data_IF_659743846792
#
_entry.id   IF_659743846792
#
_cell.length_a   1.000
_cell.length_b   1.000
_cell.length_c   1.000
_cell.angle_alpha   90.00
_cell.angle_beta   90.00
_cell.angle_gamma   90.00
#
_symmetry.space_group_name_H-M   'P 1'
#
loop_
_entity.id
_entity.type
_entity.pdbx_description
1 polymer ?
#
# COMPACT_ATOMS: atom_id res chain seq x y z
N UNK A 1 -26.90 43.99 36.07
CA UNK A 1 -25.77 43.26 36.22
C UNK A 1 -25.38 42.07 34.99
N UNK A 2 -24.18 42.94 34.41
CA UNK A 2 -23.66 42.63 33.72
C UNK A 2 -22.35 41.22 33.95
N UNK A 3 -22.37 39.96 33.53
CA UNK A 3 -21.41 39.31 34.16
C UNK A 3 -20.48 39.30 33.32
N UNK A 4 -18.90 39.12 33.17
CA UNK A 4 -18.13 38.93 32.14
C UNK A 4 -17.74 37.44 31.64
N UNK A 5 -18.03 36.91 30.85
CA UNK A 5 -17.26 35.50 30.39
C UNK A 5 -16.03 35.84 30.29
N UNK A 6 -15.43 35.14 30.96
CA UNK A 6 -13.64 34.87 30.72
C UNK A 6 -13.55 33.86 29.77
N UNK A 7 -13.45 34.19 28.43
CA UNK A 7 -12.88 33.05 27.74
C UNK A 7 -11.66 32.61 27.69
N UNK A 8 -11.08 31.53 28.52
CA UNK A 8 -10.33 30.71 28.65
C UNK A 8 -9.96 30.01 26.80
N UNK A 9 -8.36 31.10 26.32
CA UNK A 9 -8.34 30.83 25.25
C UNK A 9 -7.03 29.40 25.69
N UNK A 10 -7.61 28.11 25.24
CA UNK A 10 -6.94 26.67 25.28
C UNK A 10 -5.85 27.33 24.55
N UNK A 11 -4.60 27.46 25.05
CA UNK A 11 -2.97 27.30 24.05
C UNK A 11 -3.52 25.83 23.75
N UNK A 12 -3.65 26.06 22.55
CA UNK A 12 -3.04 24.26 21.36
C UNK A 12 -1.69 24.94 22.03
N UNK A 13 -0.82 23.56 22.48
CA UNK A 13 0.51 23.67 22.22
C UNK A 13 0.53 22.76 21.31
N UNK A 14 1.39 23.49 20.20
CA UNK A 14 1.79 22.86 19.11
C UNK A 14 2.57 21.20 19.12
N UNK A 15 2.06 20.22 19.49
CA UNK A 15 2.93 19.05 19.20
C UNK A 15 3.19 19.09 17.55
N UNK A 16 4.83 19.79 17.94
CA UNK A 16 5.44 19.32 16.65
C UNK A 16 5.75 17.77 17.20
N UNK A 17 5.19 17.14 16.31
CA UNK A 17 5.19 15.78 16.49
C UNK A 17 6.47 15.82 15.17
N UNK A 18 7.88 15.00 16.00
CA UNK A 18 9.36 14.94 14.81
C UNK A 18 8.83 13.73 13.70
N UNK A 19 8.04 14.74 12.79
CA UNK A 19 8.19 13.88 11.58
C UNK A 19 9.45 13.07 11.27
N UNK A 20 9.09 11.59 11.44
CA UNK A 20 10.42 10.88 11.57
C UNK A 20 10.10 9.67 10.20
N UNK A 21 10.91 10.21 8.50
CA UNK A 21 10.64 9.35 7.67
C UNK A 21 10.97 7.82 7.61
N UNK A 22 10.20 7.22 7.23
CA UNK A 22 10.37 5.37 6.99
C UNK A 22 11.71 5.43 6.48
N UNK A 23 12.31 5.98 6.38
CA UNK A 23 13.37 5.73 5.01
C UNK A 23 14.44 6.51 5.26
N UNK A 24 15.86 5.93 5.10
CA UNK A 24 17.19 6.86 5.13
C UNK A 24 17.96 7.11 4.05
N UNK A 25 19.01 7.24 4.00
CA UNK A 25 20.29 7.23 2.98
C UNK A 25 20.25 5.55 2.99
N UNK A 26 20.68 5.02 2.31
CA UNK A 26 21.23 3.82 1.45
C UNK A 26 20.35 2.82 1.84
N UNK A 27 18.66 2.85 2.23
CA UNK A 27 17.79 1.84 2.69
C UNK A 27 17.64 1.43 1.18
N UNK A 28 17.01 0.21 1.48
CA UNK A 28 16.21 -0.76 0.50
C UNK A 28 14.86 -0.67 1.01
N UNK A 29 13.81 0.03 -0.24
CA UNK A 29 12.74 -0.22 -0.28
C UNK A 29 12.22 -1.06 -0.83
N UNK A 30 11.44 -2.31 -0.08
CA UNK A 30 10.68 -3.81 -0.93
C UNK A 30 9.50 -3.56 -1.31
N UNK A 31 8.53 -3.53 -2.41
CA UNK A 31 7.47 -3.48 -2.72
C UNK A 31 6.70 -4.94 -3.17
N UNK A 32 5.67 -5.63 -2.64
CA UNK A 32 4.90 -6.72 -2.30
C UNK A 32 3.74 -6.27 -2.40
N UNK A 33 3.23 -7.44 -3.40
CA UNK A 33 1.83 -7.30 -3.55
C UNK A 33 1.31 -8.03 -4.75
N UNK A 34 0.54 -7.78 -5.47
CA UNK A 34 -0.25 -8.60 -7.17
C UNK A 34 0.17 -7.80 -8.14
N UNK A 35 -1.17 -7.50 -9.06
CA UNK A 35 -0.60 -7.29 -10.49
C UNK A 35 -0.26 -5.60 -10.36
N UNK A 36 -1.63 -5.38 -9.61
CA UNK A 36 -1.05 -3.78 -9.26
C UNK A 36 -0.08 -3.56 -9.14
N UNK A 37 1.01 -3.87 -7.93
CA UNK A 37 2.41 -4.12 -7.75
C UNK A 37 3.14 -4.24 -8.82
N UNK A 38 3.33 -5.36 -9.58
CA UNK A 38 3.97 -5.85 -10.73
C UNK A 38 4.13 -5.25 -11.66
N UNK A 39 2.81 -4.99 -12.32
CA UNK A 39 2.40 -3.96 -13.48
C UNK A 39 3.95 -4.00 -14.69
N UNK A 40 4.23 -5.50 -15.02
CA UNK A 40 4.74 -5.84 -16.06
C UNK A 40 5.86 -5.85 -15.59
N UNK A 41 6.89 -5.92 -14.42
CA UNK A 41 7.95 -6.07 -14.28
C UNK A 41 8.91 -7.76 -14.62
N UNK A 42 9.69 -7.47 -14.93
CA UNK A 42 10.37 -8.19 -15.94
C UNK A 42 11.96 -8.65 -14.63
N UNK A 43 12.33 -9.99 -15.18
CA UNK A 43 12.71 -10.63 -14.19
C UNK A 43 14.80 -9.83 -14.56
N UNK A 44 14.70 -8.51 -15.71
CA UNK A 44 15.84 -8.26 -16.01
C UNK A 44 16.84 -7.52 -14.52
N UNK A 45 18.05 -7.79 -14.64
CA UNK A 45 19.11 -6.89 -13.58
C UNK A 45 18.84 -5.63 -13.71
N UNK A 46 18.10 -4.76 -15.01
CA UNK A 46 18.03 -3.31 -15.17
C UNK A 46 16.88 -2.70 -14.12
N UNK A 47 17.29 -1.78 -13.72
CA UNK A 47 16.48 -1.52 -12.21
C UNK A 47 15.06 -0.93 -13.15
N UNK A 48 15.31 -0.27 -14.44
CA UNK A 48 14.24 0.18 -14.93
C UNK A 48 13.18 -0.58 -14.88
N UNK A 49 13.52 -1.94 -15.97
CA UNK A 49 12.74 -3.32 -16.34
C UNK A 49 12.58 -3.77 -15.02
N UNK A 50 12.89 -4.25 -14.49
CA UNK A 50 12.53 -4.78 -13.24
C UNK A 50 11.90 -4.13 -12.23
N UNK A 51 11.38 -2.92 -12.15
CA UNK A 51 10.12 -2.19 -11.33
C UNK A 51 8.84 -2.17 -12.08
N UNK A 52 8.70 -2.73 -13.36
CA UNK A 52 7.84 -2.33 -14.01
C UNK A 52 7.26 -1.05 -14.63
N UNK A 53 5.69 -0.87 -14.57
CA UNK A 53 5.47 0.06 -15.60
C UNK A 53 3.98 0.99 -14.30
N UNK A 54 4.62 0.61 -12.85
CA UNK A 54 3.31 0.72 -11.49
C UNK A 54 3.85 1.90 -10.88
N UNK A 55 3.58 2.18 -9.92
CA UNK A 55 3.02 3.34 -8.66
C UNK A 55 5.12 2.72 -7.98
N UNK A 56 5.15 1.27 -8.38
CA UNK A 56 6.84 1.25 -7.34
C UNK A 56 8.26 2.16 -8.59
N UNK A 57 7.95 2.14 -9.53
CA UNK A 57 8.74 3.15 -11.18
C UNK A 57 8.31 4.51 -10.87
N UNK A 58 7.33 4.81 -10.70
CA UNK A 58 7.05 5.83 -10.22
C UNK A 58 7.74 6.55 -8.73
N UNK A 59 7.32 5.76 -7.82
CA UNK A 59 7.80 6.30 -6.86
C UNK A 59 9.88 6.45 -6.51
N UNK A 60 10.66 5.10 -7.41
CA UNK A 60 11.84 5.06 -7.12
C UNK A 60 12.07 5.97 -7.77
N UNK A 61 11.56 6.47 -9.74
CA UNK A 61 11.99 7.41 -10.27
C UNK A 61 11.75 8.79 -9.49
N UNK A 62 10.90 9.50 -8.75
CA UNK A 62 10.57 10.85 -7.99
C UNK A 62 11.34 10.63 -7.43
N UNK A 63 12.05 9.26 -6.39
CA UNK A 63 12.90 9.70 -5.10
C UNK A 63 14.13 9.78 -5.44
N UNK A 64 14.64 9.39 -6.33
CA UNK A 64 16.18 9.48 -6.95
C UNK A 64 16.01 10.84 -7.73
N UNK A 65 14.94 11.12 -8.53
CA UNK A 65 15.47 12.40 -9.08
C UNK A 65 15.12 13.34 -8.00
N UNK A 66 14.78 13.38 -6.60
CA UNK A 66 14.68 14.23 -5.78
C UNK A 66 16.01 14.31 -4.35
N UNK A 67 16.18 13.31 -4.58
CA UNK A 67 17.51 12.70 -3.60
C UNK A 67 18.51 11.94 -4.51
N UNK A 68 19.10 12.32 -5.11
CA UNK A 68 20.02 11.70 -6.07
C UNK A 68 21.48 11.31 -4.74
N UNK A 69 21.45 12.45 -3.95
CA UNK A 69 22.44 11.37 -2.84
C UNK A 69 22.57 10.43 -1.66
N UNK A 70 20.84 10.14 -2.02
CA UNK A 70 20.32 8.98 -1.26
C UNK A 70 20.85 7.47 -0.95
N UNK A 71 21.21 7.18 -2.40
CA UNK A 71 21.87 6.29 -2.87
C UNK A 71 20.50 4.66 -2.62
N UNK A 72 19.22 5.06 -2.75
CA UNK A 72 18.51 4.39 -3.06
C UNK A 72 18.65 3.53 -3.24
N UNK A 73 18.05 1.87 -2.96
CA UNK A 73 17.69 0.58 -3.74
C UNK A 73 15.85 0.42 -3.42
N UNK A 74 15.45 0.33 -4.85
CA UNK A 74 14.05 -0.47 -4.89
C UNK A 74 14.38 -2.11 -5.62
N UNK A 75 13.28 -2.51 -4.76
CA UNK A 75 13.29 -3.76 -5.21
C UNK A 75 11.21 -4.23 -5.56
N UNK A 76 11.34 -4.54 -6.65
CA UNK A 76 9.61 -4.86 -6.98
C UNK A 76 9.20 -6.22 -6.80
N UNK A 77 8.78 -6.73 -5.52
CA UNK A 77 7.75 -8.34 -5.76
C UNK A 77 6.94 -8.44 -6.05
N UNK A 78 6.06 -7.58 -6.75
CA UNK A 78 4.36 -7.91 -7.16
C UNK A 78 4.42 -9.45 -7.54
N UNK A 79 3.34 -10.04 -7.80
CA UNK A 79 3.29 -11.19 -8.69
C UNK A 79 1.70 -11.03 -8.94
N UNK A 80 1.72 -10.75 -10.32
CA UNK A 80 0.01 -10.75 -10.96
C UNK A 80 -0.74 -11.89 -10.59
N UNK A 81 -2.20 -11.23 -9.91
CA UNK A 81 -2.87 -12.74 -9.33
C UNK A 81 -2.74 -13.86 -8.13
N UNK A 82 -1.44 -12.52 -7.57
CA UNK A 82 -1.36 -13.31 -6.01
C UNK A 82 -2.50 -12.91 -4.96
N UNK A 83 -2.93 -13.73 -4.30
CA UNK A 83 -3.49 -13.54 -2.60
C UNK A 83 -2.54 -13.50 -1.98
N UNK A 84 -3.09 -13.16 -0.38
CA UNK A 84 -2.17 -13.52 0.34
C UNK A 84 -1.89 -15.15 0.77
N UNK A 85 -2.33 -16.32 0.12
CA UNK A 85 -2.20 -17.60 0.15
C UNK A 85 -0.99 -17.48 -0.72
N UNK A 86 -1.09 -16.99 -1.71
CA UNK A 86 0.32 -17.00 -3.16
C UNK A 86 1.42 -16.34 -2.40
N UNK A 87 1.27 -14.66 -1.97
CA UNK A 87 2.13 -14.15 -1.26
C UNK A 87 3.15 -15.07 0.37
N UNK A 88 2.17 -15.78 0.91
CA UNK A 88 2.91 -16.26 2.17
C UNK A 88 3.65 -17.19 1.72
N UNK A 89 3.09 -17.93 0.52
CA UNK A 89 3.78 -19.23 -0.18
C UNK A 89 6.00 -18.78 -0.39
N UNK A 90 5.85 -17.64 -0.94
CA UNK A 90 7.05 -17.08 -1.28
C UNK A 90 7.48 -16.30 -0.52
N UNK A 91 7.12 -15.96 0.51
CA UNK A 91 7.67 -14.81 1.28
C UNK A 91 8.75 -15.17 2.61
N UNK A 92 9.52 -16.24 2.01
CA UNK A 92 10.60 -15.81 2.82
C UNK A 92 11.94 -15.42 1.41
N UNK A 93 11.45 -16.32 0.72
CA UNK A 93 12.51 -15.93 -0.68
C UNK A 93 12.01 -14.79 -0.96
N UNK A 94 11.31 -14.17 -1.54
CA UNK A 94 10.96 -12.97 -2.04
C UNK A 94 10.49 -11.36 -0.80
N UNK A 95 10.91 -11.56 0.38
CA UNK A 95 10.70 -10.79 1.34
C UNK A 95 11.94 -11.02 2.32
N UNK A 96 11.64 -12.10 3.19
CA UNK A 96 12.54 -11.89 4.73
C UNK A 96 14.18 -12.19 4.21
N UNK A 97 14.80 -13.15 3.28
CA UNK A 97 15.67 -12.88 2.27
C UNK A 97 17.05 -11.73 1.98
N UNK A 98 15.78 -11.00 1.54
CA UNK A 98 16.16 -9.46 1.11
C UNK A 98 16.33 -8.48 1.91
N UNK A 99 15.67 -8.72 3.34
CA UNK A 99 16.41 -7.79 4.44
C UNK A 99 16.22 -6.06 3.97
N UNK A 100 14.77 -5.76 3.66
CA UNK A 100 14.29 -4.50 3.04
C UNK A 100 14.66 -3.66 4.36
N UNK A 101 14.72 -2.29 4.62
CA UNK A 101 14.50 -0.88 5.52
C UNK A 101 13.15 -0.91 5.65
N UNK A 102 12.98 -0.96 4.23
CA UNK A 102 11.01 -0.83 4.45
C UNK A 102 10.49 -1.53 3.02
N UNK A 103 9.46 -2.03 4.22
CA UNK A 103 8.33 -3.15 3.07
C UNK A 103 7.13 -2.44 3.09
N UNK A 104 6.48 -2.01 1.40
CA UNK A 104 5.50 -1.29 0.88
C UNK A 104 5.01 -2.85 0.70
N UNK A 105 3.20 -2.80 1.22
CA UNK A 105 2.51 -4.14 0.59
C UNK A 105 1.07 -3.53 0.00
N UNK A 106 0.73 -3.71 -0.92
CA UNK A 106 -0.54 -4.02 -1.84
C UNK A 106 -0.60 -5.00 -1.80
N UNK A 107 -2.17 -5.78 -1.14
CA UNK A 107 -2.72 -7.23 -1.40
C UNK A 107 -3.88 -7.13 -0.64
N UNK A 108 -4.74 -7.75 -1.72
CA UNK A 108 -6.42 -8.45 -1.52
C UNK A 108 -7.26 -8.32 -2.28
N UNK A 109 -6.74 -7.82 -3.31
CA UNK A 109 -7.97 -7.77 -4.42
C UNK A 109 -8.71 -8.53 -5.10
N UNK A 110 -7.15 -9.70 -5.10
CA UNK A 110 -7.76 -11.16 -5.58
C UNK A 110 -7.82 -12.24 -4.36
N UNK A 111 -7.87 -12.23 -3.39
CA UNK A 111 -9.03 -13.03 -2.45
C UNK A 111 -9.96 -12.45 -2.39
N UNK A 112 -10.23 -11.15 -3.26
CA UNK A 112 -11.94 -10.97 -3.20
C UNK A 112 -12.11 -11.47 -5.12
N UNK A 113 -11.52 -11.09 -5.70
CA UNK A 113 -11.61 -11.66 -7.17
C UNK A 113 -11.78 -12.99 -7.56
N UNK A 114 -10.93 -14.11 -6.40
CA UNK A 114 -11.35 -15.63 -6.91
C UNK A 114 -12.65 -16.09 -6.84
N UNK A 115 -13.58 -15.12 -5.36
CA UNK A 115 -14.60 -15.56 -5.21
C UNK A 115 -15.51 -15.52 -6.04
N UNK A 116 -15.49 -14.52 -7.38
CA UNK A 116 -16.63 -14.52 -8.83
C UNK A 116 -15.78 -15.23 -9.67
N UNK A 117 -14.75 -14.88 -10.03
CA UNK A 117 -14.58 -15.41 -11.25
C UNK A 117 -14.05 -17.12 -11.24
N UNK A 118 -13.67 -17.73 -9.99
CA UNK A 118 -13.47 -19.45 -10.03
C UNK A 118 -13.99 -19.68 -8.75
N UNK A 119 -15.03 -19.45 -8.42
CA UNK A 119 -15.76 -19.73 -6.92
C UNK A 119 -14.66 -20.14 -5.43
N UNK A 120 -13.81 -19.39 -5.75
CA UNK A 120 -12.76 -20.18 -4.70
C UNK A 120 -12.07 -18.94 -3.74
N UNK A 121 -13.14 -18.68 -2.80
CA UNK A 121 -13.15 -17.23 -2.21
C UNK A 121 -11.63 -17.81 -0.88
N UNK A 122 -11.85 -16.53 -0.48
CA UNK A 122 -10.56 -16.26 0.56
C UNK A 122 -11.50 -15.75 1.73
N UNK A 123 -11.68 -16.51 3.09
CA UNK A 123 -12.16 -15.85 4.02
C UNK A 123 -11.46 -14.70 4.76
N UNK A 124 -12.54 -14.10 5.55
CA UNK A 124 -11.49 -12.74 6.06
C UNK A 124 -10.83 -12.72 7.10
N UNK A 125 -10.96 -14.07 7.93
CA UNK A 125 -10.21 -14.60 8.84
C UNK A 125 -8.48 -15.16 8.39
N UNK A 126 -8.95 -16.07 7.08
CA UNK A 126 -7.62 -16.42 6.11
C UNK A 126 -6.86 -15.49 5.68
N UNK A 127 -7.30 -14.05 5.21
CA UNK A 127 -6.93 -13.03 4.82
C UNK A 127 -5.99 -12.51 5.90
N UNK A 128 -6.69 -11.92 6.59
CA UNK A 128 -6.21 -11.59 8.06
C UNK A 128 -4.92 -12.37 9.01
N UNK A 129 -5.50 -13.62 8.91
CA UNK A 129 -4.34 -14.37 9.85
C UNK A 129 -2.78 -14.63 9.12
N UNK A 130 -3.12 -14.22 7.59
CA UNK A 130 -1.68 -14.96 6.56
C UNK A 130 -1.31 -13.61 6.46
N UNK A 131 -1.97 -11.89 6.48
CA UNK A 131 -1.52 -10.70 6.27
C UNK A 131 -0.56 -10.76 7.34
N UNK A 132 -1.30 -10.87 8.85
CA UNK A 132 -0.79 -10.31 9.80
C UNK A 132 0.53 -11.63 10.54
N UNK A 133 0.39 -12.68 9.89
CA UNK A 133 1.52 -13.65 9.97
C UNK A 133 3.10 -13.02 9.16
N UNK A 134 2.55 -12.74 8.22
CA UNK A 134 3.82 -12.37 6.91
C UNK A 134 4.29 -11.29 7.61
N UNK A 135 3.79 -9.87 7.81
CA UNK A 135 3.67 -9.00 8.79
C UNK A 135 4.75 -9.46 9.82
N UNK A 136 4.42 -9.87 10.93
CA UNK A 136 4.79 -9.98 12.12
C UNK A 136 6.06 -10.76 11.66
N UNK A 137 6.49 -12.26 11.06
CA UNK A 137 7.52 -12.34 10.20
C UNK A 137 8.41 -11.65 9.65
N UNK A 138 7.88 -10.73 9.15
CA UNK A 138 9.33 -9.83 8.90
C UNK A 138 9.56 -8.66 9.78
N UNK A 139 8.69 -8.33 10.79
CA UNK A 139 9.30 -7.52 11.90
C UNK A 139 10.55 -8.53 12.83
N UNK A 140 9.83 -9.66 13.19
CA UNK A 140 10.74 -10.55 13.75
C UNK A 140 12.16 -10.93 13.13
N UNK A 141 11.70 -11.01 11.90
CA UNK A 141 13.37 -11.00 11.48
C UNK A 141 14.63 -10.07 10.94
N UNK A 142 13.85 -8.08 11.13
CA UNK A 142 14.30 -7.29 11.23
C UNK A 142 13.49 -6.32 12.14
N UNK A 143 13.41 -6.05 13.20
CA UNK A 143 12.94 -5.39 14.31
C UNK A 143 13.01 -4.11 14.02
N UNK A 144 13.88 -3.72 13.37
CA UNK A 144 14.03 -2.00 12.55
C UNK A 144 13.50 -1.86 11.31
N UNK A 145 12.76 -3.27 10.94
CA UNK A 145 12.01 -3.10 9.59
C UNK A 145 10.87 -2.44 9.87
N UNK A 146 10.59 -0.85 8.55
CA UNK A 146 9.19 -0.03 9.11
C UNK A 146 8.71 -0.54 7.64
N UNK A 147 7.02 -0.61 7.75
CA UNK A 147 5.97 -1.22 6.95
C UNK A 147 5.41 -0.37 6.77
N UNK A 148 4.85 -0.27 5.01
CA UNK A 148 3.88 0.80 4.80
C UNK A 148 2.96 -0.11 4.35
N UNK A 149 1.96 -0.44 4.99
CA UNK A 149 0.72 -0.93 4.29
C UNK A 149 -0.16 -0.35 3.65
N UNK A 150 -0.62 -0.88 2.36
CA UNK A 150 -1.61 -0.28 1.50
C UNK A 150 -3.02 -0.62 1.81
N UNK A 151 -4.23 -0.49 1.77
CA UNK A 151 -5.42 -0.67 1.71
C UNK A 151 -5.79 -1.40 0.41
N UNK A 152 -6.21 -2.29 -0.09
CA UNK A 152 -6.88 -3.33 -1.11
C UNK A 152 -8.37 -2.56 -1.85
N UNK A 153 -8.48 -2.23 -2.51
CA UNK A 153 -9.03 -1.08 -3.10
C UNK A 153 -10.33 -1.75 -4.67
N UNK A 154 -11.18 -0.94 -4.70
CA UNK A 154 -12.16 -1.14 -5.97
C UNK A 154 -12.69 -0.43 -6.33
N UNK A 155 -12.43 -0.08 -7.69
CA UNK A 155 -13.48 1.18 -8.40
C UNK A 155 -14.72 0.64 -8.99
N UNK A 156 -15.84 1.64 -8.84
CA UNK A 156 -17.14 1.47 -9.47
C UNK A 156 -17.30 1.82 -10.95
N UNK A 157 -16.57 0.75 -11.50
CA UNK A 157 -16.49 1.31 -13.44
C UNK A 157 -17.98 0.61 -13.58
N UNK A 158 -18.40 -0.60 -13.16
CA UNK A 158 -19.50 -1.35 -13.72
C UNK A 158 -20.12 -2.16 -12.07
N UNK A 159 -21.53 -2.85 -12.40
CA UNK A 159 -22.07 -3.40 -11.15
C UNK A 159 -21.70 -5.03 -11.18
N UNK A 160 -20.83 -5.45 -11.94
CA UNK A 160 -19.85 -6.27 -11.31
C UNK A 160 -18.86 -5.76 -10.20
N UNK A 161 -18.19 -5.07 -10.64
CA UNK A 161 -16.72 -4.07 -9.89
C UNK A 161 -17.83 -3.78 -8.58
N UNK A 162 -19.01 -3.01 -8.10
CA UNK A 162 -19.92 -2.92 -7.26
C UNK A 162 -20.08 -4.02 -6.36
N UNK A 163 -20.24 -5.13 -6.93
CA UNK A 163 -20.74 -5.97 -6.21
C UNK A 163 -19.56 -6.67 -5.13
N UNK A 164 -18.50 -6.42 -5.51
CA UNK A 164 -17.52 -6.84 -5.17
C UNK A 164 -17.12 -6.31 -3.64
N UNK A 165 -17.85 -5.52 -3.20
CA UNK A 165 -18.12 -4.82 -2.30
C UNK A 165 -18.08 -5.30 -0.91
N UNK A 166 -19.17 -6.25 -1.06
CA UNK A 166 -19.56 -7.45 -0.14
C UNK A 166 -18.36 -8.06 0.20
N UNK A 167 -17.08 -8.64 -0.24
CA UNK A 167 -16.29 -9.25 0.12
C UNK A 167 -15.38 -8.71 0.72
N UNK A 168 -14.91 -7.28 -0.18
CA UNK A 168 -13.83 -6.38 -0.19
C UNK A 168 -13.70 -6.05 1.11
N UNK A 169 -14.94 -5.07 1.80
CA UNK A 169 -15.03 -4.33 2.79
C UNK A 169 -14.22 -4.55 3.91
N UNK A 170 -14.89 -6.26 4.24
CA UNK A 170 -14.58 -6.71 5.62
C UNK A 170 -13.37 -7.06 5.47
N UNK A 171 -12.43 -7.42 4.43
CA UNK A 171 -11.26 -7.06 3.72
C UNK A 171 -10.15 -6.18 3.93
N UNK A 172 -10.72 -4.96 3.93
CA UNK A 172 -10.37 -3.30 4.02
C UNK A 172 -10.21 -3.28 5.55
N UNK A 173 -11.28 -3.64 6.69
CA UNK A 173 -11.49 -3.58 7.95
C UNK A 173 -10.09 -4.25 8.47
N UNK A 174 -10.17 -5.97 8.17
CA UNK A 174 -8.92 -6.91 8.30
C UNK A 174 -7.54 -5.87 8.16
N UNK A 175 -7.38 -5.43 6.81
CA UNK A 175 -6.14 -4.31 6.76
C UNK A 175 -5.73 -3.88 7.56
N UNK A 176 -6.73 -2.96 7.85
CA UNK A 176 -6.93 -1.49 8.81
C UNK A 176 -6.66 -2.27 10.67
N UNK A 177 -7.04 -3.10 10.63
CA UNK A 177 -6.88 -3.78 12.21
C UNK A 177 -5.39 -4.47 11.93
N UNK A 178 -4.97 -4.78 10.45
CA UNK A 178 -3.06 -5.44 10.97
C UNK A 178 -2.36 -4.21 11.19
N UNK A 179 -2.51 -3.20 10.02
CA UNK A 179 -1.73 -2.08 10.47
C UNK A 179 -1.65 -1.58 11.23
N UNK A 180 -2.64 -0.89 12.21
CA UNK A 180 -2.85 -0.82 13.91
C UNK A 180 -1.85 -1.19 14.99
N UNK A 181 -1.87 -2.52 14.39
CA UNK A 181 -0.59 -3.58 15.34
C UNK A 181 0.80 -3.86 14.85
N UNK A 182 0.89 -3.62 13.15
CA UNK A 182 2.30 -4.01 13.44
C UNK A 182 3.09 -2.92 11.66
N UNK A 183 1.98 -2.11 11.04
CA UNK A 183 2.32 -1.03 10.51
C UNK A 183 2.76 0.44 11.03
N UNK A 184 4.02 0.83 10.55
CA UNK A 184 4.49 2.16 10.80
C UNK A 184 3.86 3.09 10.33
N UNK A 185 3.17 3.10 8.87
CA UNK A 185 2.31 3.81 8.36
C UNK A 185 1.17 2.58 7.23
N UNK A 186 0.10 3.32 7.14
CA UNK A 186 -0.81 3.15 6.50
C UNK A 186 -1.85 3.85 5.36
N UNK A 187 -1.62 3.52 4.32
CA UNK A 187 -2.00 4.40 2.99
C UNK A 187 -3.63 3.78 3.02
N UNK A 188 -4.65 4.58 3.04
CA UNK A 188 -6.37 4.29 2.67
C UNK A 188 -6.74 4.15 1.57
N UNK A 189 -5.84 3.54 0.89
CA UNK A 189 -6.11 3.53 -0.97
C UNK A 189 -7.43 3.93 -1.32
N UNK A 190 -8.37 2.90 -1.01
CA UNK A 190 -9.64 2.57 -0.92
C UNK A 190 -10.68 4.34 -1.03
N UNK A 191 -10.42 4.52 0.17
CA UNK A 191 -10.65 6.12 0.53
C UNK A 191 -10.11 7.20 -0.20
N UNK A 192 -8.54 7.01 -0.69
CA UNK A 192 -8.07 8.03 -1.72
C UNK A 192 -8.83 7.68 -3.08
N UNK A 193 -8.76 6.87 -3.80
CA UNK A 193 -9.61 6.99 -4.90
C UNK A 193 -10.97 7.11 -4.80
N UNK A 194 -11.85 7.03 -3.82
CA UNK A 194 -13.32 7.50 -3.99
C UNK A 194 -13.06 8.88 -3.55
N UNK A 195 -12.18 9.32 -3.37
CA UNK A 195 -12.21 10.99 -3.18
C UNK A 195 -11.94 11.34 -4.51
N UNK A 196 -11.34 10.80 -5.07
CA UNK A 196 -10.24 10.72 -6.22
C UNK A 196 -11.55 11.18 -7.53
N UNK A 197 -12.45 9.98 -7.38
CA UNK A 197 -13.78 9.95 -8.34
C UNK A 197 -14.67 10.96 -8.40
N UNK A 198 -14.70 11.77 -7.34
CA UNK A 198 -15.19 12.84 -7.16
C UNK A 198 -14.72 13.85 -8.18
N UNK A 199 -13.53 14.25 -8.65
CA UNK A 199 -12.82 14.91 -9.69
C UNK A 199 -13.26 14.17 -11.31
N UNK A 200 -12.62 12.99 -11.66
CA UNK A 200 -12.88 12.29 -12.51
C UNK A 200 -14.10 10.71 -12.34
N UNK A 201 -14.67 10.51 -13.59
CA UNK A 201 -15.15 8.96 -13.34
C UNK A 201 -13.98 7.92 -12.48
N UNK A 202 -14.26 6.89 -12.55
CA UNK A 202 -13.95 5.50 -12.04
C UNK A 202 -13.00 5.40 -13.34
N UNK A 203 -13.17 4.87 -14.10
CA UNK A 203 -12.84 4.33 -15.02
C UNK A 203 -11.15 5.28 -15.93
N UNK A 204 -11.31 6.77 -15.29
CA UNK A 204 -9.62 7.56 -15.80
C UNK A 204 -9.00 6.99 -14.84
N UNK A 205 -9.21 6.28 -13.38
CA UNK A 205 -8.04 6.23 -12.83
C UNK A 205 -8.28 4.49 -12.79
N UNK A 206 -9.05 3.82 -12.91
CA UNK A 206 -9.08 2.29 -13.40
C UNK A 206 -9.70 1.24 -13.90
N UNK A 207 -9.48 1.67 -15.57
CA UNK A 207 -10.60 0.97 -16.71
C UNK A 207 -11.25 -0.37 -16.89
N UNK A 208 -10.95 -0.79 -15.75
CA UNK A 208 -11.83 -2.22 -15.05
C UNK A 208 -11.50 -2.27 -13.50
N UNK A 209 -11.77 -0.95 -13.47
CA UNK A 209 -11.83 -0.86 -11.51
C UNK A 209 -10.91 -1.35 -10.28
N UNK A 210 -9.72 -2.31 -11.30
CA UNK A 210 -8.83 -2.98 -10.35
C UNK A 210 -7.73 -2.33 -10.49
N UNK A 211 -7.18 -2.57 -12.05
CA UNK A 211 -5.68 -2.34 -12.31
C UNK A 211 -5.43 -0.85 -12.72
N UNK A 212 -5.05 0.39 -11.72
CA UNK A 212 -4.99 1.68 -12.00
C UNK A 212 -3.89 1.90 -13.56
N UNK A 213 -4.98 2.94 -13.88
CA UNK A 213 -4.45 3.79 -15.46
C UNK A 213 -2.38 4.31 -14.46
N UNK A 214 -2.09 4.72 -15.74
CA UNK A 214 -1.28 5.86 -15.16
C UNK A 214 -1.43 6.81 -14.61
N UNK A 215 -2.35 7.70 -14.61
CA UNK A 215 -3.05 8.63 -13.57
C UNK A 215 -3.29 7.77 -12.32
N UNK A 216 -3.84 6.66 -11.94
CA UNK A 216 -3.88 5.71 -10.72
C UNK A 216 -2.85 5.65 -10.13
N UNK A 217 -2.05 5.14 -10.82
CA UNK A 217 -0.48 4.56 -10.33
C UNK A 217 0.28 5.55 -9.84
N UNK A 218 0.22 7.19 -10.56
CA UNK A 218 0.94 8.12 -10.17
C UNK A 218 0.50 9.02 -8.35
N UNK A 219 -1.07 8.93 -8.64
CA UNK A 219 -1.68 8.89 -7.30
C UNK A 219 -1.35 8.12 -6.11
N UNK A 220 -1.51 6.87 -6.94
CA UNK A 220 -0.78 6.49 -5.52
C UNK A 220 0.78 6.35 -5.27
N UNK A 221 1.33 6.61 -6.12
CA UNK A 221 3.14 7.23 -5.71
C UNK A 221 3.05 8.29 -5.09
N UNK A 222 2.05 9.46 -5.42
CA UNK A 222 2.40 10.93 -5.14
C UNK A 222 1.55 11.08 -3.54
N UNK A 223 0.63 9.90 -2.98
CA UNK A 223 0.28 9.73 -1.61
C UNK A 223 1.18 9.10 -0.95
N UNK A 224 1.96 7.88 -1.57
CA UNK A 224 3.10 7.10 -0.95
C UNK A 224 4.32 7.80 -0.70
N UNK A 225 4.79 8.80 -1.13
CA UNK A 225 5.53 9.89 -1.43
C UNK A 225 5.35 10.38 0.42
N UNK A 226 4.40 11.29 0.36
CA UNK A 226 3.92 12.09 1.16
C UNK A 226 3.65 11.12 2.15
N UNK A 227 3.09 10.08 2.32
CA UNK A 227 3.05 9.44 3.96
C UNK A 227 4.49 8.57 4.27
N UNK A 228 5.63 8.33 3.36
CA UNK A 228 6.84 7.97 4.06
C UNK A 228 7.95 9.25 4.38
N UNK A 229 7.48 9.97 3.74
CA UNK A 229 8.22 11.38 3.82
C UNK A 229 7.49 12.36 5.22
N UNK A 230 6.88 11.92 5.85
CA UNK A 230 6.25 12.71 6.71
C UNK A 230 5.30 12.00 7.87
N UNK A 231 5.66 10.62 8.24
CA UNK A 231 5.61 9.83 9.80
C UNK A 231 6.45 10.19 10.56
#
# INVERSE_FOLDING_TARGET
MTFPVKMSILKVTNFCEVSVMLFKKNSTILFQGDSITDAGRTGSPDPDSSLGSGYPFFIANLLNATYPDWNLSFINRGVSGNRTLEMSARWEKDCLNLKPDLLSVLIGINDTWRRYDRGDPTSVEDYYSRLTAMLKAAKDANPDLKILLIEPFILHVNEERRSFREDLDPKILACRETAMHLADAYLPLDGIFAAACLKREPSFWSADGVHPTFAGHTLIAQKWIELAMSC
#
